data_IF_188069582778
#
_entry.id   IF_188069582778
#
_cell.length_a   1.000
_cell.length_b   1.000
_cell.length_c   1.000
_cell.angle_alpha   90.00
_cell.angle_beta   90.00
_cell.angle_gamma   90.00
#
_symmetry.space_group_name_H-M   'P 1'
#
loop_
_entity.id
_entity.type
_entity.pdbx_description
1 polymer ?
#
# COMPACT_ATOMS: atom_id res chain seq x y z
N UNK A 1 -8.74 -27.78 2.00
CA UNK A 1 -9.15 -27.94 3.75
C UNK A 1 -8.13 -28.17 4.54
N UNK A 2 -7.43 -26.81 4.46
CA UNK A 2 -6.61 -26.79 5.96
C UNK A 2 -6.99 -25.14 6.76
N UNK A 3 -8.34 -25.05 6.28
CA UNK A 3 -9.29 -23.94 7.48
C UNK A 3 -9.43 -24.52 8.77
N UNK A 4 -8.46 -23.83 9.73
CA UNK A 4 -8.95 -23.84 11.05
C UNK A 4 -8.50 -25.18 12.09
N UNK A 5 -7.43 -25.42 11.73
CA UNK A 5 -7.00 -26.51 13.50
C UNK A 5 -6.24 -25.47 14.22
N UNK A 6 -6.30 -24.75 15.27
CA UNK A 6 -6.01 -24.01 16.55
C UNK A 6 -4.41 -23.64 16.53
N UNK A 7 -3.93 -24.65 15.77
CA UNK A 7 -2.03 -24.79 16.14
C UNK A 7 -1.87 -23.96 14.83
N UNK A 8 -2.16 -23.98 13.38
CA UNK A 8 -1.89 -23.22 13.14
C UNK A 8 -1.72 -21.53 13.28
N UNK A 9 -3.15 -20.72 14.14
CA UNK A 9 -2.99 -19.75 14.83
C UNK A 9 -1.71 -19.94 15.38
N UNK A 10 -1.35 -20.43 16.22
CA UNK A 10 -0.43 -20.44 17.45
C UNK A 10 0.64 -20.29 16.80
N UNK A 11 1.30 -21.04 15.65
CA UNK A 11 2.40 -20.94 14.83
C UNK A 11 2.52 -19.87 14.11
N UNK A 12 1.50 -19.13 13.83
CA UNK A 12 1.46 -18.01 13.14
C UNK A 12 2.14 -16.52 13.93
N UNK A 13 1.08 -16.76 15.28
CA UNK A 13 1.32 -15.93 16.34
C UNK A 13 2.97 -15.83 16.81
N UNK A 14 3.05 -17.26 17.04
CA UNK A 14 4.59 -17.48 17.48
C UNK A 14 6.03 -16.62 16.32
N UNK A 15 5.54 -16.88 15.37
CA UNK A 15 6.18 -16.28 14.43
C UNK A 15 6.16 -14.84 14.27
N UNK A 16 5.36 -14.12 14.19
CA UNK A 16 4.62 -12.72 14.41
C UNK A 16 5.70 -11.93 15.63
N UNK A 17 5.19 -13.29 17.12
CA UNK A 17 6.03 -12.46 18.04
C UNK A 17 7.70 -12.76 18.03
N UNK A 18 8.38 -13.63 17.66
CA UNK A 18 9.36 -13.82 17.34
C UNK A 18 10.14 -13.03 16.79
N UNK A 19 9.68 -12.90 15.34
CA UNK A 19 10.05 -11.65 14.41
C UNK A 19 10.29 -10.03 15.10
N UNK A 20 9.30 -9.93 15.99
CA UNK A 20 9.21 -8.89 16.57
C UNK A 20 10.19 -8.42 17.65
N UNK A 21 10.58 -9.55 18.14
CA UNK A 21 11.10 -9.47 19.57
C UNK A 21 12.78 -9.36 18.91
N UNK A 22 12.98 -10.08 17.70
CA UNK A 22 14.53 -10.33 17.27
C UNK A 22 14.88 -8.80 16.59
N UNK A 23 13.38 -8.59 15.49
CA UNK A 23 13.87 -7.60 14.46
C UNK A 23 13.94 -5.85 15.86
N UNK A 24 13.39 -5.97 16.58
CA UNK A 24 13.13 -4.75 17.43
C UNK A 24 13.43 -4.41 18.61
N UNK A 25 12.73 -5.69 19.55
CA UNK A 25 13.04 -5.48 21.12
C UNK A 25 14.74 -5.48 21.10
N UNK A 26 14.84 -6.88 20.55
CA UNK A 26 16.48 -7.29 20.95
C UNK A 26 17.25 -6.66 20.29
N UNK A 27 17.06 -5.82 18.82
CA UNK A 27 18.02 -4.97 17.91
C UNK A 27 17.98 -3.54 18.19
N UNK A 28 16.87 -2.72 18.32
CA UNK A 28 16.90 -1.19 18.75
C UNK A 28 17.85 -0.68 19.40
N UNK A 29 17.75 -1.26 20.45
CA UNK A 29 18.78 -1.02 21.74
C UNK A 29 20.59 -0.97 21.61
N UNK A 30 20.81 -2.15 20.80
CA UNK A 30 22.33 -2.19 20.50
C UNK A 30 22.68 -1.89 19.32
N UNK A 31 21.67 -0.64 18.58
CA UNK A 31 21.57 0.06 17.92
C UNK A 31 21.97 1.88 18.18
N UNK A 32 21.46 1.93 19.32
CA UNK A 32 21.68 3.24 20.08
C UNK A 32 23.15 3.52 20.23
N UNK A 33 23.30 5.09 19.53
CA UNK A 33 24.32 5.50 19.49
C UNK A 33 25.09 5.99 20.88
N UNK A 34 26.28 5.44 21.30
CA UNK A 34 27.15 5.90 23.33
C UNK A 34 26.94 7.44 22.63
N UNK A 35 27.48 7.81 21.70
CA UNK A 35 27.26 9.37 21.85
C UNK A 35 26.55 10.53 22.38
N UNK A 36 25.71 9.57 21.51
CA UNK A 36 24.39 10.93 21.79
C UNK A 36 23.59 10.16 22.44
N UNK A 37 23.18 9.03 22.61
CA UNK A 37 21.86 8.32 23.13
C UNK A 37 20.82 8.21 22.20
N UNK A 38 20.53 8.07 21.38
CA UNK A 38 19.73 8.36 20.04
C UNK A 38 20.26 7.06 19.21
N UNK A 39 19.25 6.70 18.92
CA UNK A 39 19.03 5.99 16.88
C UNK A 39 19.33 6.82 16.13
N UNK A 40 20.40 6.71 15.27
CA UNK A 40 20.42 6.91 14.05
C UNK A 40 20.25 6.24 12.44
N UNK A 41 18.77 6.24 11.94
CA UNK A 41 18.38 5.83 11.05
C UNK A 41 19.67 6.21 9.49
N UNK A 42 19.90 5.36 8.59
CA UNK A 42 20.46 5.77 7.14
C UNK A 42 18.99 5.58 6.41
N UNK A 43 19.53 6.49 5.72
CA UNK A 43 18.10 7.13 4.36
C UNK A 43 18.98 6.58 3.34
N UNK A 44 18.47 5.99 2.43
CA UNK A 44 19.05 5.20 1.24
C UNK A 44 18.47 6.06 0.33
N UNK A 45 18.74 7.46 -0.74
CA UNK A 45 18.39 7.61 -1.55
C UNK A 45 17.92 7.18 -3.43
N UNK A 46 19.20 6.60 -3.55
CA UNK A 46 19.01 5.97 -4.70
C UNK A 46 18.96 4.30 -5.28
N UNK A 47 18.39 3.87 -3.93
CA UNK A 47 18.23 2.70 -3.96
C UNK A 47 16.83 1.64 -4.38
N UNK A 48 15.93 2.67 -4.08
CA UNK A 48 14.32 1.74 -4.80
C UNK A 48 14.20 2.59 -6.59
N UNK A 49 14.16 1.48 -6.81
CA UNK A 49 13.96 1.78 -8.39
C UNK A 49 12.82 2.91 -9.02
N UNK A 50 11.59 3.15 -7.77
CA UNK A 50 10.72 4.04 -7.20
C UNK A 50 11.17 5.54 -7.55
N UNK A 51 11.65 5.51 -6.84
CA UNK A 51 12.79 6.67 -5.92
C UNK A 51 11.99 6.90 -4.65
N UNK A 52 11.52 6.17 -4.16
CA UNK A 52 11.15 6.11 -2.52
C UNK A 52 12.55 6.02 -1.97
N UNK A 53 12.24 6.98 -0.75
CA UNK A 53 13.62 6.67 0.32
C UNK A 53 13.56 4.97 0.83
N UNK A 54 14.36 4.47 1.43
CA UNK A 54 14.41 3.25 2.33
C UNK A 54 15.19 3.86 3.52
N UNK A 55 15.27 3.35 4.54
CA UNK A 55 15.80 3.06 5.56
C UNK A 55 16.21 1.86 5.86
N UNK A 56 17.24 1.92 6.51
CA UNK A 56 18.45 0.76 7.40
C UNK A 56 18.92 1.33 8.67
N UNK A 57 19.18 -0.10 9.34
CA UNK A 57 19.71 0.37 10.75
C UNK A 57 19.51 1.68 11.67
N UNK A 58 18.00 1.57 11.93
CA UNK A 58 17.27 0.17 11.62
C UNK A 58 16.55 0.58 10.47
N UNK A 59 15.48 0.05 10.06
CA UNK A 59 14.21 0.43 8.99
C UNK A 59 13.37 1.18 9.81
N UNK A 60 13.11 1.75 9.61
CA UNK A 60 11.91 2.82 10.71
C UNK A 60 10.95 2.32 9.65
N UNK A 61 10.80 2.22 8.54
CA UNK A 61 9.56 2.23 7.32
C UNK A 61 8.83 0.50 7.60
N UNK A 62 9.38 -0.04 8.23
CA UNK A 62 9.44 -1.49 8.37
C UNK A 62 8.59 -1.71 10.36
N UNK A 63 8.43 -0.66 10.67
CA UNK A 63 7.63 -0.80 12.29
C UNK A 63 6.23 -0.98 12.28
N UNK A 64 5.93 -1.85 12.73
CA UNK A 64 4.57 -2.37 12.61
C UNK A 64 3.51 -1.10 13.36
N UNK A 65 2.44 -0.77 12.13
CA UNK A 65 1.09 0.23 12.59
C UNK A 65 0.47 -0.08 13.08
N UNK A 66 0.29 -1.44 12.89
CA UNK A 66 -1.19 -2.15 13.10
C UNK A 66 -0.78 -2.88 14.52
N UNK A 67 -2.32 -3.61 15.27
CA UNK A 67 -2.29 -4.44 16.09
C UNK A 67 -1.32 -3.57 17.49
N UNK A 68 -1.42 -4.17 18.69
CA UNK A 68 -1.36 -3.68 19.81
C UNK A 68 -0.14 -4.14 20.01
N UNK A 69 0.50 -5.29 19.72
CA UNK A 69 2.09 -5.45 19.29
C UNK A 69 3.03 -4.39 19.14
N UNK A 70 2.65 -3.98 17.67
CA UNK A 70 3.16 -2.86 16.47
C UNK A 70 3.07 -1.28 18.03
N UNK A 71 2.06 -1.20 18.25
CA UNK A 71 1.87 0.42 19.20
C UNK A 71 3.00 0.25 19.92
N UNK A 72 2.76 -0.74 20.79
CA UNK A 72 3.85 -0.72 22.19
C UNK A 72 5.21 -0.35 21.85
N UNK A 73 5.82 -1.25 20.06
CA UNK A 73 6.97 -0.81 19.84
C UNK A 73 6.99 0.92 19.39
N UNK A 74 6.01 1.56 18.79
CA UNK A 74 6.21 2.67 18.63
C UNK A 74 5.97 3.53 19.93
N UNK A 75 5.60 2.99 21.14
CA UNK A 75 5.65 3.99 22.16
C UNK A 75 7.16 3.99 22.49
N UNK A 76 8.50 3.18 22.23
CA UNK A 76 9.45 3.41 22.74
C UNK A 76 10.00 4.37 21.88
N UNK A 77 9.69 5.22 21.41
CA UNK A 77 10.25 6.03 20.17
C UNK A 77 9.49 7.65 21.22
N UNK A 78 9.99 8.01 21.85
CA UNK A 78 9.82 9.73 22.57
C UNK A 78 10.46 10.59 22.33
N UNK A 79 10.11 12.21 22.39
CA UNK A 79 10.80 13.01 22.11
C UNK A 79 11.96 12.76 22.94
N UNK A 80 12.89 13.44 22.06
CA UNK A 80 14.86 13.59 22.53
C UNK A 80 14.55 14.60 23.97
N UNK A 81 13.57 15.41 23.99
CA UNK A 81 13.54 16.36 25.20
C UNK A 81 12.26 16.66 26.40
N UNK A 82 12.59 17.32 27.27
CA UNK A 82 11.13 17.23 28.09
C UNK A 82 10.63 18.59 27.75
N UNK A 83 9.53 18.28 27.68
CA UNK A 83 8.39 19.11 27.20
C UNK A 83 8.05 19.38 25.69
N UNK A 84 8.99 17.96 25.08
CA UNK A 84 8.29 18.02 23.36
C UNK A 84 7.51 16.98 23.32
N UNK A 85 7.33 17.31 22.26
CA UNK A 85 5.87 16.02 21.70
C UNK A 85 6.17 15.70 19.84
N UNK A 86 5.79 14.24 19.95
CA UNK A 86 5.65 13.26 18.34
C UNK A 86 4.74 14.12 17.71
N UNK A 87 5.21 15.13 16.60
CA UNK A 87 4.28 15.44 15.89
C UNK A 87 4.00 14.56 14.53
N UNK A 88 3.09 14.12 13.83
CA UNK A 88 3.09 13.42 12.64
C UNK A 88 2.36 14.06 11.61
N UNK A 89 2.70 14.11 10.55
CA UNK A 89 1.68 14.78 9.24
C UNK A 89 2.08 13.26 8.11
N UNK A 90 0.73 12.77 8.05
CA UNK A 90 0.75 12.00 6.65
C UNK A 90 0.21 12.66 5.53
N UNK A 91 0.23 12.02 4.21
CA UNK A 91 -0.94 12.56 3.05
C UNK A 91 -2.01 11.48 3.34
N UNK A 92 -3.46 11.76 3.17
CA UNK A 92 -4.10 11.08 2.81
C UNK A 92 -4.42 10.72 1.50
N UNK A 93 -4.25 9.45 1.68
CA UNK A 93 -4.42 8.63 0.24
C UNK A 93 -3.54 9.22 -1.09
N UNK A 94 -2.30 9.78 -0.76
CA UNK A 94 -1.35 10.43 -1.83
C UNK A 94 -1.89 9.38 -3.05
N UNK A 95 -1.39 8.38 -3.36
CA UNK A 95 -1.14 7.33 -4.91
C UNK A 95 -2.30 7.54 -5.64
N UNK A 96 -3.67 7.31 -4.79
CA UNK A 96 -5.63 7.51 -5.44
C UNK A 96 -5.02 8.88 -5.76
N UNK A 97 -4.71 10.14 -4.92
CA UNK A 97 -4.58 11.47 -5.67
C UNK A 97 -4.15 11.91 -6.88
N UNK A 98 -2.65 11.21 -6.48
CA UNK A 98 -1.86 11.55 -7.69
C UNK A 98 -2.47 10.66 -9.27
N UNK A 99 -2.91 9.31 -9.15
CA UNK A 99 -4.43 9.24 -10.13
C UNK A 99 -4.98 9.66 -10.47
N UNK A 100 -5.57 10.57 -9.75
CA UNK A 100 -6.93 11.04 -10.14
C UNK A 100 -6.24 12.41 -11.09
N UNK A 101 -5.12 13.03 -10.73
CA UNK A 101 -4.51 14.16 -11.54
C UNK A 101 -3.86 13.88 -12.81
N UNK A 102 -3.56 12.03 -13.12
CA UNK A 102 -2.35 11.96 -14.28
C UNK A 102 -3.28 11.52 -14.79
N UNK A 103 -4.60 10.84 -14.53
CA UNK A 103 -5.69 10.25 -15.09
C UNK A 103 -6.33 11.82 -15.88
N UNK A 104 -6.92 12.50 -14.90
CA UNK A 104 -7.74 13.61 -15.37
C UNK A 104 -9.16 13.10 -15.53
N UNK A 105 -9.20 11.94 -14.82
CA UNK A 105 -10.44 11.13 -14.59
C UNK A 105 -11.59 12.09 -13.93
N UNK A 106 -12.87 12.41 -14.53
CA UNK A 106 -13.88 13.66 -13.56
C UNK A 106 -14.89 12.94 -12.56
N UNK A 107 -14.75 12.09 -12.20
CA UNK A 107 -15.03 11.44 -11.16
C UNK A 107 -14.47 10.91 -10.55
N UNK A 108 -13.08 10.59 -10.63
CA UNK A 108 -12.12 10.38 -9.52
C UNK A 108 -11.58 11.58 -8.43
N UNK A 109 -11.60 12.49 -9.53
CA UNK A 109 -11.33 13.87 -8.69
C UNK A 109 -12.21 14.47 -8.37
N UNK A 110 -13.65 14.68 -8.84
CA UNK A 110 -14.79 15.34 -7.89
C UNK A 110 -15.30 14.41 -6.83
N UNK A 111 -15.06 13.23 -6.74
CA UNK A 111 -15.21 12.23 -5.58
C UNK A 111 -13.76 12.77 -4.47
N UNK A 112 -12.28 13.38 -5.06
CA UNK A 112 -11.67 13.63 -3.92
C UNK A 112 -12.42 15.45 -3.48
N UNK A 113 -12.42 16.36 -4.14
CA UNK A 113 -12.84 17.12 -3.96
C UNK A 113 -14.23 16.93 -2.86
N UNK A 114 -15.28 16.39 -3.09
CA UNK A 114 -16.45 16.16 -2.42
C UNK A 114 -16.10 15.68 -1.19
N UNK A 115 -14.80 15.07 -0.61
CA UNK A 115 -14.62 14.11 0.22
C UNK A 115 -14.90 13.26 0.33
N UNK A 116 -15.35 12.28 -0.62
CA UNK A 116 -16.41 10.70 -0.82
C UNK A 116 -15.18 10.21 -0.42
N UNK A 117 -15.27 8.86 0.35
CA UNK A 117 -15.01 7.87 1.01
C UNK A 117 -14.49 6.58 -0.62
N UNK A 118 -14.22 7.05 -0.96
CA UNK A 118 -13.88 5.86 -2.46
C UNK A 118 -13.54 4.98 -2.17
N UNK A 119 -12.75 4.14 -1.14
CA UNK A 119 -12.55 3.08 -0.68
C UNK A 119 -13.98 2.16 -0.35
N UNK A 120 -14.30 2.81 0.68
CA UNK A 120 -16.39 2.79 1.19
C UNK A 120 -17.13 2.32 0.07
N UNK A 121 -16.83 3.59 -1.52
CA UNK A 121 -17.67 3.29 -2.16
C UNK A 121 -17.21 2.27 -3.45
N UNK A 122 -15.80 1.78 -3.25
CA UNK A 122 -15.64 0.68 -4.31
C UNK A 122 -15.66 -0.27 -3.18
N UNK A 123 -16.18 -0.51 -2.03
CA UNK A 123 -16.78 -1.50 -1.15
C UNK A 123 -18.03 -2.14 -1.12
N UNK A 124 -18.68 -0.98 -0.81
CA UNK A 124 -20.28 -0.74 -1.41
C UNK A 124 -20.68 -1.51 -2.78
N UNK A 125 -19.82 -1.57 -4.19
CA UNK A 125 -19.97 -1.58 -4.93
C UNK A 125 -19.66 -3.91 -5.18
N UNK A 126 -18.66 -3.52 -4.67
CA UNK A 126 -17.90 -5.03 -4.32
C UNK A 126 -18.68 -6.18 -3.51
N UNK A 127 -19.11 -5.61 -2.70
CA UNK A 127 -19.90 -6.77 -1.65
C UNK A 127 -20.96 -6.29 -1.73
N UNK A 128 -22.06 -5.34 -2.97
CA UNK A 128 -23.27 -5.58 -2.72
C UNK A 128 -23.98 -4.92 -1.72
N UNK A 129 -23.43 -4.13 -0.71
CA UNK A 129 -24.16 -3.40 0.16
C UNK A 129 -24.30 -2.36 0.15
N UNK A 130 -25.13 -1.37 0.64
CA UNK A 130 -25.13 0.20 0.79
C UNK A 130 -24.22 0.47 1.47
N UNK A 131 -23.47 1.70 1.36
CA UNK A 131 -22.32 2.91 1.61
C UNK A 131 -22.38 3.05 3.36
N UNK A 132 -23.45 2.95 3.79
CA UNK A 132 -23.43 2.98 5.23
C UNK A 132 -23.31 1.36 5.79
N UNK A 133 -23.59 0.63 5.45
CA UNK A 133 -23.41 -0.89 5.51
C UNK A 133 -22.04 -1.30 5.95
N UNK A 134 -21.36 -0.56 4.49
CA UNK A 134 -19.73 -1.23 4.54
C UNK A 134 -19.66 -0.98 5.94
N UNK A 135 -18.84 -2.22 6.26
CA UNK A 135 -18.04 -2.47 7.33
C UNK A 135 -16.58 -2.08 7.39
N UNK A 136 -15.69 -1.58 8.21
CA UNK A 136 -14.22 -1.19 8.29
C UNK A 136 -13.41 -2.64 7.62
N UNK A 137 -14.14 -3.87 7.83
CA UNK A 137 -13.52 -4.84 7.41
C UNK A 137 -13.68 -5.22 5.20
N UNK A 138 -14.52 -4.61 5.18
CA UNK A 138 -15.05 -5.01 3.75
C UNK A 138 -14.13 -3.37 3.35
N UNK A 139 -14.05 -2.61 3.61
CA UNK A 139 -13.33 -1.06 3.37
C UNK A 139 -11.96 -1.68 3.52
N UNK A 140 -11.29 -1.72 4.01
CA UNK A 140 -10.08 -2.79 4.20
C UNK A 140 -9.87 -3.62 2.68
N UNK A 141 -10.63 -4.61 2.62
CA UNK A 141 -10.17 -5.09 1.61
C UNK A 141 -10.56 -4.24 0.50
N UNK A 142 -11.38 -3.70 -0.01
CA UNK A 142 -11.56 -2.65 -1.33
C UNK A 142 -10.72 -1.24 -1.02
N UNK A 143 -9.74 -1.55 -0.10
CA UNK A 143 -8.58 -0.05 -0.17
C UNK A 143 -7.56 -1.14 -0.78
N UNK A 144 -7.20 -2.84 -0.43
CA UNK A 144 -6.28 -3.53 -1.41
C UNK A 144 -6.76 -3.85 -2.65
N UNK A 145 -7.99 -3.88 -3.13
CA UNK A 145 -8.71 -3.81 -4.46
C UNK A 145 -8.16 -2.46 -5.20
N UNK A 146 -8.38 -1.36 -4.65
CA UNK A 146 -8.48 -0.01 -5.46
C UNK A 146 -6.83 -0.01 -6.06
N UNK A 147 -5.92 -0.33 -4.82
CA UNK A 147 -4.64 -0.24 -4.91
C UNK A 147 -4.33 -1.28 -6.17
N UNK A 148 -4.76 -2.64 -6.33
CA UNK A 148 -4.59 -3.93 -6.77
C UNK A 148 -4.84 -3.14 -8.61
N UNK A 149 -6.38 -2.89 -8.59
CA UNK A 149 -6.42 -2.24 -9.87
C UNK A 149 -5.94 -1.34 -10.27
N UNK A 150 -5.16 -0.31 -9.80
CA UNK A 150 -4.61 0.72 -10.40
C UNK A 150 -2.97 0.29 -10.61
N UNK A 151 -2.44 -0.64 -10.02
CA UNK A 151 -1.23 -1.26 -10.07
C UNK A 151 -1.25 -2.51 -11.03
N UNK A 152 -2.38 -2.31 -12.05
CA UNK A 152 -2.85 -3.53 -12.79
C UNK A 152 -2.58 -5.47 -12.67
N UNK A 153 -3.42 -5.39 -11.20
CA UNK A 153 -3.63 -6.49 -11.01
C UNK A 153 -4.60 -7.00 -12.02
N UNK A 154 -4.15 -8.37 -11.94
CA UNK A 154 -4.97 -9.61 -12.93
C UNK A 154 -6.31 -9.82 -12.10
N UNK A 155 -7.17 -10.59 -12.76
CA UNK A 155 -8.66 -10.58 -12.24
C UNK A 155 -8.14 -12.30 -11.45
N UNK A 156 -7.05 -12.98 -11.70
CA UNK A 156 -6.90 -13.81 -11.04
C UNK A 156 -6.22 -13.69 -9.95
N UNK A 157 -5.33 -12.66 -10.23
CA UNK A 157 -4.74 -11.69 -8.78
C UNK A 157 -5.71 -11.34 -8.01
N UNK A 158 -6.57 -10.58 -8.38
CA UNK A 158 -7.91 -9.82 -7.26
C UNK A 158 -9.17 -11.22 -7.20
N UNK A 159 -9.04 -11.99 -7.37
CA UNK A 159 -9.76 -13.57 -7.38
C UNK A 159 -9.24 -13.51 -6.08
N UNK A 160 -8.25 -14.04 -5.82
CA UNK A 160 -7.57 -15.11 -4.85
C UNK A 160 -7.32 -13.75 -3.55
N UNK A 161 -7.30 -12.58 -3.70
CA UNK A 161 -7.14 -11.41 -2.62
C UNK A 161 -8.67 -11.54 -1.96
N UNK A 162 -9.73 -11.75 -2.87
CA UNK A 162 -11.14 -11.59 -2.48
C UNK A 162 -11.21 -13.01 -1.92
N UNK A 163 -11.32 -14.10 -1.89
CA UNK A 163 -11.91 -15.21 -2.33
C UNK A 163 -12.63 -15.57 -3.09
N UNK A 164 -12.95 -14.89 -3.80
CA UNK A 164 -14.70 -14.67 -5.12
C UNK A 164 -13.92 -15.32 -6.75
N UNK A 165 -15.10 -15.48 -6.84
CA UNK A 165 -14.46 -16.64 -8.29
C UNK A 165 -14.18 -15.37 -9.40
N UNK A 166 -13.37 -15.88 -10.23
CA UNK A 166 -12.56 -15.05 -11.30
C UNK A 166 -13.69 -14.22 -12.29
N UNK A 167 -14.50 -14.58 -12.64
CA UNK A 167 -16.26 -14.01 -13.17
C UNK A 167 -15.97 -12.62 -12.09
N UNK A 168 -16.36 -12.59 -11.23
CA UNK A 168 -16.74 -11.76 -9.91
C UNK A 168 -15.94 -10.57 -10.10
N UNK A 169 -14.34 -11.28 -9.85
CA UNK A 169 -13.21 -10.08 -10.03
C UNK A 169 -13.38 -9.34 -11.15
N UNK A 170 -13.37 -9.82 -12.09
CA UNK A 170 -13.67 -9.46 -13.44
C UNK A 170 -14.48 -8.00 -13.93
N UNK A 171 -15.79 -8.77 -13.15
CA UNK A 171 -16.83 -7.95 -13.39
C UNK A 171 -16.56 -6.51 -12.66
N UNK A 172 -15.59 -6.29 -10.99
CA UNK A 172 -15.62 -5.63 -10.25
C UNK A 172 -14.38 -4.74 -10.94
N UNK A 173 -13.45 -5.30 -11.70
CA UNK A 173 -12.15 -4.78 -12.63
C UNK A 173 -13.14 -3.78 -13.88
N UNK A 174 -14.44 -4.13 -14.30
CA UNK A 174 -14.92 -3.77 -15.46
C UNK A 174 -15.89 -2.39 -14.99
N UNK A 175 -16.29 -3.08 -13.51
CA UNK A 175 -17.14 -1.63 -13.43
C UNK A 175 -16.46 -0.33 -12.41
N UNK A 176 -15.36 -0.80 -12.11
CA UNK A 176 -14.22 0.14 -11.66
C UNK A 176 -13.88 0.98 -12.91
N UNK A 177 -13.42 0.72 -14.22
CA UNK A 177 -13.17 1.25 -15.29
C UNK A 177 -14.25 2.42 -15.91
N UNK A 178 -15.51 1.56 -15.73
CA UNK A 178 -16.75 1.72 -16.11
C UNK A 178 -16.92 3.26 -15.40
N UNK A 179 -16.57 3.41 -14.36
CA UNK A 179 -16.65 3.98 -13.32
C UNK A 179 -15.90 5.07 -13.32
N UNK A 180 -14.86 5.01 -13.66
CA UNK A 180 -13.64 5.40 -14.05
C UNK A 180 -13.09 5.35 -15.45
N UNK A 181 -13.52 5.90 -16.64
CA UNK A 181 -12.60 5.41 -17.88
C UNK A 181 -11.33 6.14 -18.18
N UNK A 182 -11.34 7.22 -17.70
CA UNK A 182 -9.70 7.50 -18.14
C UNK A 182 -8.73 7.00 -17.12
N UNK A 183 -9.14 6.48 -16.50
CA UNK A 183 -8.02 5.65 -15.76
C UNK A 183 -7.37 4.41 -16.41
N UNK A 184 -8.36 3.91 -16.29
CA UNK A 184 -8.29 2.84 -17.72
C UNK A 184 -7.46 3.08 -19.18
N UNK A 185 -7.93 4.38 -19.31
CA UNK A 185 -7.36 4.99 -20.68
C UNK A 185 -5.70 5.16 -20.84
N UNK A 186 -5.55 5.84 -19.00
CA UNK A 186 -4.07 6.34 -18.90
C UNK A 186 -3.27 4.84 -18.39
N UNK A 187 -4.00 3.83 -18.18
CA UNK A 187 -2.87 2.80 -17.61
C UNK A 187 -3.06 2.32 -19.34
N UNK A 188 -3.93 1.91 -19.89
CA UNK A 188 -3.46 1.41 -21.47
C UNK A 188 -2.37 2.31 -22.58
N UNK A 189 -2.87 3.72 -22.15
CA UNK A 189 -1.39 4.69 -23.12
C UNK A 189 -0.15 4.56 -22.28
N UNK A 190 0.14 4.74 -20.98
CA UNK A 190 1.24 4.30 -20.31
C UNK A 190 1.70 2.74 -20.54
N UNK A 191 0.83 1.25 -20.52
CA UNK A 191 1.59 0.73 -21.40
C UNK A 191 1.81 0.48 -22.16
N UNK A 192 1.35 0.97 -23.10
CA UNK A 192 1.66 1.38 -24.93
C UNK A 192 3.01 1.99 -24.85
N UNK A 193 3.11 3.26 -23.71
CA UNK A 193 4.36 3.98 -23.84
C UNK A 193 5.39 3.07 -23.43
N UNK A 194 5.28 2.51 -22.31
CA UNK A 194 6.26 1.96 -22.16
C UNK A 194 7.03 0.18 -22.94
N UNK A 195 6.20 -0.01 -24.16
CA UNK A 195 6.28 -1.28 -24.52
C UNK A 195 7.20 -0.49 -25.51
N UNK A 196 6.68 0.93 -26.07
CA UNK A 196 7.68 1.46 -27.02
C UNK A 196 8.78 2.19 -26.77
N UNK A 197 8.94 2.76 -25.76
CA UNK A 197 10.40 3.44 -25.21
C UNK A 197 11.22 2.82 -24.05
N UNK A 198 10.54 1.89 -23.25
CA UNK A 198 11.25 0.44 -22.65
C UNK A 198 11.39 1.32 -20.96
N UNK A 199 10.62 2.57 -20.77
CA UNK A 199 10.43 2.90 -19.55
C UNK A 199 9.14 3.99 -19.45
N UNK A 200 9.30 4.19 -18.53
CA UNK A 200 7.81 5.12 -17.84
C UNK A 200 8.65 6.65 -17.17
N UNK A 201 7.70 7.79 -17.34
CA UNK A 201 8.22 8.91 -16.11
C UNK A 201 7.26 8.85 -15.03
N UNK A 202 7.43 9.65 -13.95
CA UNK A 202 6.74 10.55 -13.34
C UNK A 202 6.43 11.95 -13.36
N UNK A 203 5.77 12.19 -13.08
CA UNK A 203 5.27 14.16 -13.44
C UNK A 203 6.27 14.71 -13.30
N UNK A 204 7.41 14.59 -12.35
CA UNK A 204 8.66 15.10 -12.22
C UNK A 204 9.94 14.55 -13.49
N UNK A 205 9.49 13.95 -13.83
CA UNK A 205 10.76 13.52 -15.42
C UNK A 205 11.21 12.11 -14.42
N UNK A 206 11.59 11.94 -13.33
CA UNK A 206 12.15 10.87 -12.87
C UNK A 206 11.39 9.32 -13.70
N UNK A 207 12.47 8.30 -14.13
CA UNK A 207 12.61 7.70 -15.28
C UNK A 207 12.64 6.12 -14.45
N UNK A 208 12.03 4.99 -14.85
CA UNK A 208 12.41 3.89 -14.43
C UNK A 208 12.13 3.02 -15.77
N UNK A 209 13.00 2.08 -16.15
CA UNK A 209 13.18 1.53 -16.97
C UNK A 209 12.49 -0.13 -16.97
N UNK A 210 11.80 -0.28 -18.11
CA UNK A 210 10.96 -1.76 -17.81
C UNK A 210 11.59 -2.55 -18.95
N UNK A 211 12.62 -3.45 -18.53
CA UNK A 211 13.38 -3.91 -19.97
C UNK A 211 12.07 -5.27 -20.16
N UNK A 212 11.88 -5.38 -19.39
CA UNK A 212 10.96 -6.98 -19.45
C UNK A 212 9.77 -7.01 -19.71
N UNK A 213 9.47 -5.55 -20.54
CA UNK A 213 7.93 -5.33 -20.83
C UNK A 213 7.36 -5.75 -22.51
N UNK A 214 8.89 -6.53 -22.60
CA UNK A 214 8.72 -6.98 -24.31
C UNK A 214 8.82 -8.51 -23.89
N UNK A 215 9.22 -9.05 -22.88
CA UNK A 215 9.49 -10.65 -22.63
C UNK A 215 8.06 -11.04 -22.78
N UNK A 216 8.03 -12.27 -23.48
CA UNK A 216 7.20 -13.35 -23.50
C UNK A 216 6.73 -14.02 -22.11
N UNK A 217 7.23 -14.25 -21.27
CA UNK A 217 7.15 -14.82 -20.87
C UNK A 217 6.36 -13.76 -19.26
N UNK A 218 4.73 -14.28 -19.17
CA UNK A 218 4.26 -13.52 -18.25
C UNK A 218 4.03 -14.37 -17.23
#
# INVERSE_FOLDING_TARGET
>A
KYQAHPLVDKILEYRKLTKLKSTYVDALPKLVSRRSGHLHTSYNQTVAATGRLSSSDPNLQNIPIRGETGREIRKAFIPSAPGWVIFSADYSQVELRVMAHISGDPGLRQAFEQGEDIHRATAAAVFGVAPQEVTPEQRRKAKEVNFGIIYGISRFGLAGRLGISNNDAEAIIQNYFAKYPNVNRYITETIAFAREHKYVTTLLNRRRYISDIASANG
#
